data_IF_736114403006
#
_entry.id   IF_736114403006
#
_cell.length_a   1.000
_cell.length_b   1.000
_cell.length_c   1.000
_cell.angle_alpha   90.00
_cell.angle_beta   90.00
_cell.angle_gamma   90.00
#
_symmetry.space_group_name_H-M   'P 1'
#
loop_
_entity.id
_entity.type
_entity.pdbx_description
1 polymer ?
#
# COMPACT_ATOMS: atom_id res chain seq x y z
N UNK A 1 4.17 6.27 -6.02
CA UNK A 1 4.97 7.49 -5.19
C UNK A 1 5.55 6.95 -3.79
N UNK A 2 7.20 7.68 -3.76
CA UNK A 2 8.07 7.60 -2.76
C UNK A 2 7.02 7.06 -1.80
N UNK A 3 7.26 6.11 -1.12
CA UNK A 3 6.82 6.08 0.25
C UNK A 3 7.25 7.27 1.74
N UNK A 4 6.47 7.83 2.37
CA UNK A 4 6.94 8.63 3.05
C UNK A 4 7.45 7.71 4.57
N UNK A 5 8.73 8.10 5.37
CA UNK A 5 8.99 7.53 6.10
C UNK A 5 9.00 8.45 7.22
N UNK A 6 8.46 7.79 8.40
CA UNK A 6 8.56 9.13 9.43
C UNK A 6 9.67 8.62 10.50
N UNK A 7 10.87 9.37 10.61
CA UNK A 7 11.93 9.10 10.99
C UNK A 7 11.85 9.89 12.95
N UNK A 8 12.07 9.21 13.49
CA UNK A 8 12.05 9.81 14.97
C UNK A 8 13.53 10.69 15.33
N UNK A 9 12.95 11.78 15.70
CA UNK A 9 14.44 12.68 16.32
C UNK A 9 15.63 12.11 17.19
N UNK A 10 16.38 12.84 16.76
CA UNK A 10 17.71 12.82 18.37
C UNK A 10 17.16 13.76 18.78
N UNK A 11 17.97 13.54 20.13
CA UNK A 11 17.80 15.27 20.82
C UNK A 11 19.15 15.43 21.98
N UNK A 12 19.22 16.61 21.98
CA UNK A 12 20.78 17.29 22.69
C UNK A 12 20.25 17.52 23.77
N UNK A 13 19.80 17.37 24.89
CA UNK A 13 19.67 17.58 25.98
C UNK A 13 20.22 19.02 26.37
N UNK A 14 21.34 19.18 26.44
CA UNK A 14 22.63 20.60 27.15
C UNK A 14 21.84 22.11 25.54
N UNK A 15 21.76 21.42 24.49
CA UNK A 15 21.40 22.51 23.34
C UNK A 15 19.61 22.46 23.40
N UNK A 16 19.29 21.38 24.38
CA UNK A 16 17.66 21.47 24.24
C UNK A 16 16.93 21.46 22.77
N UNK A 17 17.35 20.72 21.94
CA UNK A 17 17.41 20.67 20.37
C UNK A 17 17.55 19.47 19.82
N UNK A 18 16.27 20.01 18.58
CA UNK A 18 16.49 18.43 17.25
C UNK A 18 17.24 18.46 16.78
N UNK A 19 17.95 17.62 16.84
CA UNK A 19 19.02 16.96 15.47
C UNK A 19 19.22 15.58 15.15
N UNK A 20 20.03 15.59 13.47
CA UNK A 20 19.59 14.11 13.15
C UNK A 20 20.63 13.58 12.36
N UNK A 21 21.34 12.40 12.57
CA UNK A 21 22.21 12.25 12.21
C UNK A 21 21.93 11.68 10.48
N UNK A 22 22.39 12.38 9.00
CA UNK A 22 22.30 12.05 7.85
C UNK A 22 22.17 10.78 7.29
N UNK A 23 23.29 9.91 8.05
CA UNK A 23 22.99 8.40 7.34
C UNK A 23 21.38 7.93 7.68
N UNK A 24 20.89 7.99 8.61
CA UNK A 24 19.17 7.75 8.34
C UNK A 24 18.55 8.18 7.58
N UNK A 25 18.84 9.35 7.30
CA UNK A 25 18.02 10.32 5.84
C UNK A 25 18.59 10.19 4.47
N UNK A 26 19.94 9.88 4.97
CA UNK A 26 20.57 9.27 3.10
C UNK A 26 20.55 8.38 3.00
N UNK A 27 20.41 6.92 3.61
CA UNK A 27 19.90 5.73 3.28
C UNK A 27 18.72 5.25 3.35
N UNK A 28 17.45 6.14 3.86
CA UNK A 28 16.21 6.09 3.56
C UNK A 28 15.71 6.43 1.81
N UNK A 29 16.66 7.82 1.41
CA UNK A 29 16.51 8.62 -0.03
C UNK A 29 17.37 7.26 -0.35
N UNK A 30 18.01 7.21 -0.30
CA UNK A 30 18.96 5.81 -1.62
C UNK A 30 17.81 5.21 -1.41
N UNK A 31 17.60 4.50 -0.85
CA UNK A 31 16.38 2.99 -0.95
C UNK A 31 15.18 3.93 -1.59
N UNK A 32 15.17 4.80 -2.16
CA UNK A 32 14.33 5.34 -2.87
C UNK A 32 12.25 6.13 -1.99
N UNK A 33 12.88 6.06 -0.41
CA UNK A 33 11.75 6.90 -0.07
C UNK A 33 11.78 8.58 0.51
N UNK A 34 10.82 8.98 0.83
CA UNK A 34 10.86 10.63 1.24
C UNK A 34 11.21 10.47 2.69
N UNK A 35 12.43 10.78 3.73
CA UNK A 35 12.07 11.00 5.33
C UNK A 35 11.47 12.41 5.35
N UNK A 36 10.31 12.18 6.76
CA UNK A 36 10.06 12.83 7.63
C UNK A 36 10.52 13.02 8.72
N UNK A 37 11.28 13.73 9.61
CA UNK A 37 11.73 13.70 10.61
C UNK A 37 10.53 14.30 11.83
N UNK A 38 10.27 13.62 12.65
CA UNK A 38 9.45 13.70 13.42
C UNK A 38 9.23 14.76 14.63
N UNK A 39 8.08 15.88 15.14
CA UNK A 39 8.42 16.67 15.85
C UNK A 39 8.80 16.09 17.14
N UNK A 40 9.26 16.38 18.71
CA UNK A 40 9.66 15.67 20.13
C UNK A 40 8.21 16.35 20.71
N UNK A 41 7.40 15.41 20.97
CA UNK A 41 6.03 16.05 21.04
C UNK A 41 5.12 14.96 22.34
N UNK A 42 4.67 14.86 23.33
CA UNK A 42 3.55 13.85 24.02
C UNK A 42 1.91 14.38 23.22
N UNK A 43 2.15 15.60 22.66
CA UNK A 43 0.63 15.69 22.15
C UNK A 43 0.21 14.53 21.09
N UNK A 44 -0.57 14.07 20.90
CA UNK A 44 -1.21 12.55 20.60
C UNK A 44 -2.21 13.03 19.26
N UNK A 45 -2.36 14.02 19.44
CA UNK A 45 -3.19 14.30 18.06
C UNK A 45 -2.50 14.94 16.97
N UNK A 46 -1.17 15.36 17.27
CA UNK A 46 0.22 15.60 16.36
C UNK A 46 0.39 14.61 16.09
N UNK A 47 1.12 13.67 16.86
CA UNK A 47 1.49 12.07 16.45
C UNK A 47 0.64 11.41 15.73
N UNK A 48 -0.91 11.62 15.76
CA UNK A 48 -2.14 11.07 14.71
C UNK A 48 -1.75 11.39 13.56
N UNK A 49 -1.41 12.17 13.54
CA UNK A 49 -1.32 13.08 12.30
C UNK A 49 -0.26 12.50 11.36
N UNK A 50 1.20 12.48 11.97
CA UNK A 50 2.33 12.06 11.52
C UNK A 50 2.04 10.46 11.21
N UNK A 51 0.99 9.80 11.95
CA UNK A 51 0.53 8.22 11.81
C UNK A 51 -0.27 7.96 10.63
N UNK A 52 -1.40 9.52 10.39
CA UNK A 52 -2.03 9.09 8.79
C UNK A 52 -1.19 9.24 7.70
N UNK A 53 0.28 10.30 7.48
CA UNK A 53 0.85 10.82 6.70
C UNK A 53 1.76 9.72 6.77
N UNK A 54 2.80 9.06 7.10
CA UNK A 54 3.60 8.48 7.00
C UNK A 54 3.26 6.65 6.83
N UNK A 55 4.28 5.78 5.74
CA UNK A 55 3.62 4.90 5.48
C UNK A 55 4.50 3.96 6.19
N UNK A 56 5.56 4.47 6.60
CA UNK A 56 6.42 3.31 7.49
C UNK A 56 7.02 4.25 8.67
N UNK A 57 7.85 3.81 9.30
CA UNK A 57 8.50 4.36 10.46
C UNK A 57 10.13 3.78 10.95
N UNK A 58 10.85 4.64 11.22
CA UNK A 58 12.39 4.46 11.30
C UNK A 58 12.84 5.27 12.85
N UNK A 59 12.60 4.04 13.68
CA UNK A 59 13.04 4.39 15.01
C UNK A 59 14.69 4.01 15.16
N UNK A 60 15.01 5.44 15.68
CA UNK A 60 16.66 6.20 15.30
C UNK A 60 17.57 5.66 16.98
N UNK A 61 18.47 5.72 16.53
CA UNK A 61 19.33 5.39 18.09
C UNK A 61 18.96 6.90 19.32
N UNK A 62 20.11 6.64 19.85
CA UNK A 62 20.26 8.02 20.62
C UNK A 62 20.10 7.61 22.60
N UNK A 63 19.62 8.41 23.40
CA UNK A 63 19.65 8.09 24.61
C UNK A 63 19.39 6.85 24.77
N UNK A 64 19.99 6.19 26.67
CA UNK A 64 19.07 5.39 26.95
C UNK A 64 17.12 5.19 27.29
N UNK A 65 16.90 4.03 27.33
CA UNK A 65 15.26 4.19 27.77
C UNK A 65 15.57 3.67 29.03
N UNK A 66 14.17 4.35 29.18
CA UNK A 66 13.95 5.01 30.46
C UNK A 66 13.80 3.47 31.52
N UNK A 67 14.31 2.95 32.56
CA UNK A 67 13.92 1.40 33.00
C UNK A 67 12.42 1.92 33.97
N UNK A 68 11.58 2.96 33.91
CA UNK A 68 10.15 2.84 33.73
C UNK A 68 9.75 2.00 32.89
N UNK A 69 10.03 2.27 31.80
CA UNK A 69 9.36 1.59 30.62
C UNK A 69 8.98 0.27 30.28
N UNK A 70 9.86 -0.81 31.30
CA UNK A 70 10.44 -1.77 31.09
C UNK A 70 10.24 -2.11 32.75
N UNK A 71 9.62 -1.36 33.79
CA UNK A 71 9.46 -1.81 35.28
C UNK A 71 9.97 -2.43 35.43
N UNK A 72 11.80 -1.29 35.64
CA UNK A 72 12.70 -1.68 36.46
C UNK A 72 13.02 -0.33 36.91
N UNK A 73 13.88 -0.45 38.61
CA UNK A 73 14.64 0.71 39.04
C UNK A 73 15.92 1.17 38.24
N UNK A 74 16.23 3.19 38.42
CA UNK A 74 17.37 2.97 37.58
C UNK A 74 18.49 2.85 38.46
N UNK A 75 19.42 1.98 37.50
CA UNK A 75 20.59 2.08 38.27
C UNK A 75 21.55 3.20 38.12
N UNK A 76 22.99 3.05 38.78
CA UNK A 76 23.86 4.07 38.93
C UNK A 76 24.12 4.09 37.27
N UNK A 77 24.31 2.89 36.95
CA UNK A 77 25.06 2.94 35.44
C UNK A 77 23.95 3.33 34.20
N UNK A 78 23.13 3.83 34.25
CA UNK A 78 21.86 4.08 33.29
C UNK A 78 22.55 5.33 32.61
N UNK A 79 22.40 5.36 31.50
CA UNK A 79 22.89 6.82 31.02
C UNK A 79 21.68 7.85 30.99
N UNK A 80 21.92 9.04 30.06
CA UNK A 80 21.04 9.48 29.93
C UNK A 80 19.65 9.12 29.05
N UNK A 81 18.52 9.70 29.52
CA UNK A 81 17.02 9.33 29.47
C UNK A 81 15.98 10.90 29.14
N UNK A 82 15.60 10.26 27.88
CA UNK A 82 14.58 10.96 27.26
C UNK A 82 13.15 10.63 27.55
N UNK A 83 12.70 11.28 28.96
CA UNK A 83 11.03 10.49 29.43
C UNK A 83 10.24 11.07 28.24
N UNK A 84 10.12 12.62 27.67
CA UNK A 84 9.23 12.72 26.70
C UNK A 84 9.28 12.12 25.25
N UNK A 85 10.85 11.51 24.58
CA UNK A 85 11.00 10.89 23.54
C UNK A 85 10.50 9.69 23.87
N UNK A 86 10.66 8.84 25.00
CA UNK A 86 9.87 7.42 25.57
C UNK A 86 8.64 6.95 25.20
N UNK A 87 7.97 8.61 25.99
CA UNK A 87 6.37 8.43 25.66
C UNK A 87 6.03 8.86 24.27
N UNK A 88 6.30 9.24 23.57
CA UNK A 88 6.38 9.83 22.13
C UNK A 88 7.00 8.65 21.09
N UNK A 89 7.79 8.39 21.52
CA UNK A 89 7.84 6.76 20.89
C UNK A 89 7.45 5.78 21.17
N UNK A 90 6.82 5.58 21.77
CA UNK A 90 5.98 4.20 22.91
C UNK A 90 4.59 4.50 22.41
N UNK A 91 4.13 5.72 21.73
CA UNK A 91 2.63 6.03 21.43
C UNK A 91 2.94 5.90 19.75
N UNK A 92 3.52 6.19 19.08
CA UNK A 92 3.85 5.90 18.00
C UNK A 92 4.10 4.20 17.44
N UNK A 93 4.89 3.67 18.16
CA UNK A 93 5.57 2.44 18.13
C UNK A 93 3.79 1.42 18.16
N UNK A 94 2.66 1.49 19.23
CA UNK A 94 1.71 1.06 19.82
C UNK A 94 1.02 1.09 18.28
N UNK A 95 1.17 2.34 18.19
CA UNK A 95 -0.12 2.66 17.24
C UNK A 95 0.36 2.02 16.04
N UNK A 96 1.52 1.99 15.37
CA UNK A 96 1.91 2.02 13.81
C UNK A 96 1.83 0.56 13.80
N UNK A 97 2.26 -0.71 15.16
CA UNK A 97 1.78 -1.90 15.24
C UNK A 97 0.10 -2.02 14.81
N UNK A 98 -0.40 -1.14 15.64
CA UNK A 98 -2.13 -1.35 15.44
C UNK A 98 -2.47 -1.24 14.09
N UNK A 99 -1.83 -0.75 13.40
CA UNK A 99 -1.61 -0.01 11.62
C UNK A 99 -1.78 -1.03 10.86
N UNK A 100 -0.84 -2.14 11.14
CA UNK A 100 0.39 -2.94 10.80
C UNK A 100 1.33 -2.02 9.73
N UNK A 101 1.87 -1.01 10.51
CA UNK A 101 2.43 -0.07 9.73
C UNK A 101 4.00 -0.96 9.74
N UNK A 102 4.89 -0.79 8.50
CA UNK A 102 6.18 -0.77 8.37
C UNK A 102 6.83 -0.51 9.66
N UNK A 103 7.91 -0.92 10.26
CA UNK A 103 8.57 -0.18 11.23
C UNK A 103 10.41 -1.29 11.10
N UNK A 104 11.14 -0.21 11.27
CA UNK A 104 12.66 -0.49 11.23
C UNK A 104 12.88 -0.05 12.81
N UNK A 105 13.40 -0.62 13.62
CA UNK A 105 14.56 -0.06 15.07
C UNK A 105 16.15 -0.33 14.56
N UNK A 106 16.48 1.07 14.85
CA UNK A 106 17.83 0.68 15.01
C UNK A 106 18.13 1.41 16.53
N UNK A 107 19.49 0.09 17.12
CA UNK A 107 19.67 0.14 18.69
C UNK A 107 19.04 0.78 19.66
N UNK A 108 18.78 1.98 20.07
CA UNK A 108 17.74 2.47 21.16
C UNK A 108 16.85 1.81 20.30
N UNK A 109 15.95 1.58 19.00
CA UNK A 109 15.00 1.15 18.46
C UNK A 109 14.68 0.02 18.83
N UNK A 110 15.66 -0.71 18.53
CA UNK A 110 15.59 -2.22 19.17
C UNK A 110 15.00 -2.23 20.40
N UNK A 111 15.74 -1.63 21.58
CA UNK A 111 15.84 -1.41 22.79
C UNK A 111 14.34 -0.53 23.12
N UNK A 112 13.79 -0.04 22.67
CA UNK A 112 12.69 0.87 23.23
C UNK A 112 11.66 -0.09 22.62
N UNK A 113 11.53 -0.69 21.86
CA UNK A 113 10.72 -1.80 20.86
C UNK A 113 10.35 -3.05 21.82
N UNK A 114 11.16 -3.94 22.07
CA UNK A 114 11.84 -4.81 23.55
C UNK A 114 10.72 -4.78 24.79
N UNK A 115 11.17 -3.13 25.43
CA UNK A 115 10.89 -2.48 26.66
C UNK A 115 9.33 -2.41 26.40
N UNK A 116 8.83 -1.77 25.29
CA UNK A 116 6.99 -1.64 25.10
C UNK A 116 6.45 -2.61 24.99
N UNK A 117 6.83 -3.68 24.20
CA UNK A 117 6.55 -4.66 24.83
C UNK A 117 6.46 -5.88 25.86
N UNK A 118 7.42 -5.78 26.52
CA UNK A 118 7.14 -6.47 28.01
C UNK A 118 8.47 -7.03 28.20
N UNK A 119 9.45 -6.93 26.75
CA UNK A 119 10.91 -7.28 27.44
C UNK A 119 11.65 -6.55 28.32
N UNK A 120 12.89 -6.93 29.18
CA UNK A 120 13.62 -6.07 29.47
C UNK A 120 15.00 -5.65 28.62
N UNK A 121 15.64 -4.69 29.54
CA UNK A 121 17.15 -4.63 28.99
C UNK A 121 17.91 -4.76 30.23
N UNK A 122 19.34 -5.18 29.53
CA UNK A 122 20.65 -4.65 30.42
C UNK A 122 20.87 -2.93 30.49
N UNK A 123 20.74 -2.30 31.65
CA UNK A 123 21.24 -1.36 31.65
C UNK A 123 22.57 -0.98 31.53
N UNK A 124 23.47 -1.96 31.96
CA UNK A 124 25.01 -1.74 31.63
C UNK A 124 25.55 -2.93 31.15
N UNK A 125 25.72 -3.37 30.05
CA UNK A 125 26.70 -4.76 29.56
C UNK A 125 27.74 -4.51 30.18
N UNK A 126 28.62 -3.65 30.32
CA UNK A 126 29.96 -4.52 31.20
C UNK A 126 30.41 -4.69 32.73
N UNK A 127 28.74 -4.36 33.19
CA UNK A 127 28.61 -4.33 34.98
C UNK A 127 27.66 -6.14 34.85
N UNK A 128 26.54 -5.80 33.79
CA UNK A 128 25.58 -7.08 34.00
C UNK A 128 25.92 -8.09 32.90
N UNK A 129 26.45 -7.63 31.66
CA UNK A 129 26.49 -9.11 30.89
C UNK A 129 28.11 -8.95 30.07
N UNK A 130 29.17 -9.03 31.77
CA UNK A 130 30.52 -8.82 31.20
C UNK A 130 31.15 -9.75 29.78
N UNK A 131 31.87 -9.66 28.80
CA UNK A 131 32.29 -10.18 27.49
C UNK A 131 33.57 -9.17 27.37
N UNK A 132 34.26 -10.28 26.81
CA UNK A 132 35.51 -10.19 26.04
C UNK A 132 34.98 -8.85 24.60
N UNK A 133 33.89 -9.13 24.01
CA UNK A 133 33.12 -8.39 23.04
C UNK A 133 33.01 -7.30 23.21
N UNK A 134 33.21 -6.16 22.74
CA UNK A 134 33.47 -4.62 22.53
C UNK A 134 32.27 -3.89 21.76
N UNK A 135 30.96 -3.78 22.70
CA UNK A 135 29.85 -3.55 22.41
C UNK A 135 29.67 -1.82 22.37
N UNK A 136 30.91 -1.06 22.66
CA UNK A 136 31.15 0.40 22.89
C UNK A 136 32.01 0.94 21.98
N UNK A 137 32.30 1.06 20.84
CA UNK A 137 33.71 1.25 20.11
C UNK A 137 33.63 2.58 19.95
N UNK A 138 34.84 3.00 19.83
CA UNK A 138 35.30 4.26 19.37
C UNK A 138 35.66 4.98 18.22
N UNK A 139 35.04 6.22 17.56
CA UNK A 139 35.43 6.44 16.58
C UNK A 139 36.38 5.76 15.68
N UNK A 140 36.47 5.89 14.40
CA UNK A 140 35.83 5.72 13.68
C UNK A 140 34.03 4.70 13.38
N UNK A 141 33.27 4.90 13.81
CA UNK A 141 32.36 4.53 13.33
C UNK A 141 31.16 3.76 12.36
N UNK A 142 32.37 3.70 11.38
CA UNK A 142 31.29 3.13 9.83
C UNK A 142 32.58 1.93 9.75
N UNK A 143 33.32 1.63 10.99
CA UNK A 143 34.22 0.45 11.01
C UNK A 143 33.17 -0.95 12.01
N UNK A 144 33.67 -2.48 11.35
CA UNK A 144 32.94 -3.05 12.04
C UNK A 144 33.83 -3.53 12.83
N UNK A 145 33.50 -4.28 13.96
CA UNK A 145 33.93 -4.46 15.29
C UNK A 145 34.32 -5.98 16.31
N UNK A 146 32.53 -6.45 15.45
CA UNK A 146 31.99 -8.21 15.61
C UNK A 146 31.50 -8.21 14.90
N UNK A 147 31.41 -9.79 14.63
CA UNK A 147 30.17 -10.74 13.66
C UNK A 147 28.86 -10.91 14.48
N UNK A 148 27.93 -10.81 13.54
CA UNK A 148 26.39 -11.78 14.47
C UNK A 148 26.48 -12.76 13.91
N UNK A 149 26.24 -14.05 14.49
CA UNK A 149 25.17 -14.89 13.85
C UNK A 149 23.99 -15.04 13.40
N UNK A 150 23.57 -15.07 12.44
CA UNK A 150 22.36 -14.87 11.55
C UNK A 150 21.66 -15.49 11.69
N UNK A 151 20.37 -16.01 12.34
CA UNK A 151 19.84 -17.10 12.60
C UNK A 151 18.94 -17.83 11.19
N UNK A 152 18.85 -19.28 11.19
CA UNK A 152 18.16 -19.77 9.88
C UNK A 152 16.95 -19.37 10.17
N UNK A 153 16.50 -19.53 9.15
CA UNK A 153 14.49 -19.48 8.97
C UNK A 153 14.18 -17.72 9.38
N UNK A 154 15.02 -17.10 9.38
CA UNK A 154 14.62 -15.67 9.70
C UNK A 154 14.57 -14.42 8.86
N UNK A 155 13.91 -13.48 8.63
CA UNK A 155 13.59 -12.80 7.31
C UNK A 155 14.78 -12.08 7.48
N UNK A 156 16.34 -11.62 8.25
CA UNK A 156 17.21 -10.99 8.13
C UNK A 156 18.51 -12.54 7.26
N UNK A 157 17.84 -13.44 7.81
CA UNK A 157 18.57 -14.71 6.98
C UNK A 157 18.10 -14.65 5.43
N UNK A 158 16.87 -14.36 5.02
CA UNK A 158 16.70 -14.16 3.94
C UNK A 158 17.00 -13.18 2.97
N UNK A 159 17.36 -12.34 3.96
CA UNK A 159 17.96 -11.00 3.44
C UNK A 159 19.46 -10.65 3.07
N UNK A 160 20.04 -11.20 4.09
CA UNK A 160 21.86 -11.30 3.49
C UNK A 160 22.01 -12.38 3.33
N UNK A 161 21.40 -13.70 3.57
CA UNK A 161 22.19 -14.64 2.79
C UNK A 161 23.47 -15.62 2.86
N UNK A 162 23.93 -14.76 4.06
CA UNK A 162 24.98 -15.22 4.88
C UNK A 162 24.74 -15.56 6.31
N UNK A 163 25.70 -16.61 7.58
CA UNK A 163 25.54 -16.81 8.45
C UNK A 163 26.15 -16.10 9.70
N UNK A 164 27.61 -15.63 9.37
CA UNK A 164 27.87 -14.68 9.74
C UNK A 164 27.47 -13.56 9.29
N UNK A 165 27.69 -12.70 9.70
CA UNK A 165 27.38 -10.78 9.44
C UNK A 165 28.33 -9.82 10.28
N UNK A 166 29.07 -8.85 10.00
CA UNK A 166 30.33 -8.04 10.38
C UNK A 166 29.27 -7.07 10.26
N UNK A 167 29.20 -6.46 11.85
CA UNK A 167 28.50 -5.37 12.45
C UNK A 167 29.38 -4.50 13.22
N UNK A 168 29.01 -2.97 12.61
CA UNK A 168 29.68 -1.99 14.04
C UNK A 168 29.02 -1.94 14.99
N UNK A 169 29.38 -1.02 16.47
CA UNK A 169 28.97 -1.62 17.53
C UNK A 169 29.10 -0.27 18.35
N UNK A 170 27.71 0.08 18.99
CA UNK A 170 27.39 1.47 19.49
C UNK A 170 26.80 1.53 21.04
N UNK A 171 26.81 0.92 21.46
CA UNK A 171 25.66 0.92 22.58
C UNK A 171 26.09 0.43 23.94
N UNK A 172 26.06 0.52 25.23
CA UNK A 172 26.03 0.04 26.77
C UNK A 172 24.85 -0.54 26.93
N UNK A 173 23.53 -0.62 26.27
CA UNK A 173 22.98 -1.01 26.67
C UNK A 173 22.19 -2.41 25.56
N UNK A 174 21.62 -3.31 26.41
CA UNK A 174 21.26 -4.36 25.44
C UNK A 174 19.80 -5.42 25.66
N UNK A 175 19.58 -6.24 24.81
CA UNK A 175 18.36 -7.20 25.63
C UNK A 175 18.88 -8.10 26.65
N UNK A 176 17.99 -7.89 27.67
CA UNK A 176 18.05 -9.16 28.40
C UNK A 176 17.24 -10.00 28.70
N UNK A 177 15.92 -9.67 28.69
CA UNK A 177 14.72 -10.60 28.74
C UNK A 177 13.81 -10.15 27.02
N UNK A 178 14.06 -11.11 26.05
CA UNK A 178 13.04 -11.20 24.77
C UNK A 178 11.40 -10.83 25.07
N UNK A 179 10.63 -9.73 24.74
CA UNK A 179 9.29 -9.59 24.39
C UNK A 179 8.59 -10.64 24.14
N UNK A 180 7.30 -10.97 24.61
CA UNK A 180 7.36 -12.80 24.28
C UNK A 180 6.26 -12.53 22.60
N UNK A 181 6.52 -11.51 21.93
CA UNK A 181 5.83 -11.42 20.79
C UNK A 181 6.86 -11.05 19.62
N UNK A 182 8.37 -10.96 19.64
CA UNK A 182 9.45 -10.86 19.05
C UNK A 182 10.08 -12.07 19.03
N UNK A 183 10.69 -12.52 17.89
CA UNK A 183 11.66 -13.75 17.84
C UNK A 183 13.10 -13.14 17.18
N UNK A 184 14.31 -13.84 17.67
CA UNK A 184 15.66 -12.98 17.53
C UNK A 184 15.53 -13.36 16.36
N UNK A 185 16.85 -12.72 15.34
CA UNK A 185 17.18 -12.81 14.24
C UNK A 185 18.41 -13.23 14.04
N UNK A 186 19.48 -12.19 14.81
CA UNK A 186 20.80 -12.87 15.10
C UNK A 186 21.42 -12.46 16.49
N UNK A 187 22.22 -13.18 16.84
CA UNK A 187 23.05 -13.08 18.29
C UNK A 187 24.79 -12.36 18.00
N UNK A 188 24.74 -11.84 19.15
CA UNK A 188 26.49 -11.68 19.38
C UNK A 188 27.17 -12.92 19.70
N UNK A 189 28.37 -13.42 19.43
CA UNK A 189 29.71 -14.46 19.94
C UNK A 189 29.50 -14.64 21.25
N UNK A 190 28.83 -13.94 22.40
CA UNK A 190 28.85 -13.52 23.74
C UNK A 190 26.75 -13.95 23.94
N UNK A 191 25.95 -13.96 22.85
CA UNK A 191 24.72 -14.87 23.12
C UNK A 191 23.68 -13.25 23.50
N UNK A 192 24.36 -12.22 23.24
CA UNK A 192 23.61 -11.22 23.46
C UNK A 192 22.63 -10.55 21.80
N UNK A 193 21.28 -10.81 22.24
CA UNK A 193 20.35 -10.32 20.99
C UNK A 193 20.58 -9.16 20.51
N UNK A 194 21.17 -9.32 18.77
CA UNK A 194 21.41 -8.18 17.66
C UNK A 194 20.57 -7.84 16.95
N UNK A 195 19.25 -8.21 16.75
CA UNK A 195 18.96 -8.38 15.74
C UNK A 195 17.13 -8.87 16.26
N UNK A 196 15.81 -8.70 15.85
CA UNK A 196 14.67 -9.22 16.18
C UNK A 196 13.69 -8.98 15.21
N UNK A 197 12.56 -9.34 14.64
CA UNK A 197 11.21 -9.26 14.07
C UNK A 197 10.08 -9.57 14.91
N UNK A 198 8.61 -8.95 15.04
CA UNK A 198 7.47 -10.00 14.81
C UNK A 198 6.98 -10.24 13.50
N UNK A 199 6.98 -11.42 13.95
CA UNK A 199 6.26 -12.42 13.21
C UNK A 199 4.85 -12.08 12.70
N UNK A 200 3.84 -11.30 13.81
CA UNK A 200 2.65 -11.06 13.36
C UNK A 200 2.63 -10.22 12.73
N UNK A 201 3.18 -9.12 11.97
CA UNK A 201 3.39 -8.42 11.40
C UNK A 201 3.76 -8.23 9.71
N UNK A 202 3.69 -7.33 9.39
CA UNK A 202 3.67 -7.20 7.94
C UNK A 202 5.81 -7.27 7.19
N UNK A 203 6.10 -5.75 8.26
CA UNK A 203 7.61 -5.52 8.75
C UNK A 203 7.40 -4.79 9.99
N UNK A 204 8.00 -5.66 10.88
CA UNK A 204 8.49 -4.93 12.08
C UNK A 204 9.98 -5.66 12.17
N UNK A 205 10.95 -4.93 12.31
CA UNK A 205 12.51 -5.25 12.09
C UNK A 205 12.89 -4.33 13.59
N UNK A 206 14.06 -4.66 14.06
CA UNK A 206 15.12 -3.86 14.67
C UNK A 206 16.60 -4.97 14.84
N UNK A 207 17.32 -3.92 14.54
CA UNK A 207 18.73 -4.32 14.97
C UNK A 207 19.35 -3.30 15.89
N UNK A 208 20.19 -4.17 16.21
CA UNK A 208 21.44 -3.18 17.63
C UNK A 208 22.70 -2.73 16.93
N UNK A 209 22.51 -2.79 15.83
CA UNK A 209 24.18 -2.10 15.28
C UNK A 209 23.48 -1.16 14.48
N UNK A 210 24.40 -0.14 13.88
CA UNK A 210 23.80 1.38 13.32
C UNK A 210 24.45 1.12 11.65
N UNK A 211 23.47 0.68 10.82
CA UNK A 211 23.50 0.51 9.98
C UNK A 211 23.48 1.70 8.91
N UNK A 212 23.23 2.82 9.48
CA UNK A 212 23.54 4.23 8.95
C UNK A 212 24.85 4.70 9.07
N UNK A 213 26.10 4.74 9.56
CA UNK A 213 26.98 5.05 9.71
C UNK A 213 27.77 3.97 8.46
N UNK A 214 27.47 2.92 7.81
CA UNK A 214 28.20 2.16 7.01
C UNK A 214 27.05 1.71 5.50
N UNK A 215 25.76 2.50 5.22
CA UNK A 215 25.37 2.11 4.21
C UNK A 215 25.72 2.28 3.01
N UNK A 216 26.76 3.09 2.82
CA UNK A 216 27.71 3.77 1.38
C UNK A 216 28.30 2.28 0.92
N UNK A 217 28.85 2.04 2.17
CA UNK A 217 29.80 0.74 2.08
C UNK A 217 29.76 -0.87 1.84
N UNK A 218 28.37 -0.67 2.96
CA UNK A 218 27.52 -2.36 3.10
C UNK A 218 26.61 -2.20 2.41
N UNK A 219 26.58 -3.62 1.60
CA UNK A 219 25.20 -4.01 1.28
C UNK A 219 24.18 -4.47 1.96
N UNK A 220 24.20 -5.30 2.91
CA UNK A 220 23.50 -6.04 4.36
C UNK A 220 22.94 -4.50 4.53
N UNK A 221 23.30 -3.31 5.28
CA UNK A 221 22.93 -2.16 5.57
C UNK A 221 22.19 -1.21 4.41
N UNK A 222 22.36 -0.97 3.32
CA UNK A 222 21.67 -0.88 1.93
C UNK A 222 20.65 -2.02 1.81
N UNK A 223 20.34 -3.13 1.90
CA UNK A 223 19.10 -4.34 2.16
C UNK A 223 18.05 -3.61 3.15
N UNK A 224 18.73 -3.64 4.01
CA UNK A 224 18.27 -3.01 5.15
C UNK A 224 16.93 -1.68 5.38
N UNK A 225 17.34 -1.06 4.65
CA UNK A 225 16.62 0.07 4.31
C UNK A 225 15.83 0.09 3.10
N UNK A 226 16.20 -0.75 2.27
CA UNK A 226 15.17 -1.16 0.71
C UNK A 226 14.25 -1.87 1.67
N UNK A 227 14.68 -2.81 2.02
CA UNK A 227 13.02 -4.03 3.02
C UNK A 227 12.33 -3.00 3.55
N UNK A 228 12.36 -1.65 4.52
CA UNK A 228 11.83 -1.10 4.77
C UNK A 228 11.19 -0.12 4.01
N UNK A 229 11.47 0.29 3.01
CA UNK A 229 11.09 1.20 1.94
C UNK A 229 10.22 0.24 1.19
N UNK A 230 10.16 -0.98 0.38
CA UNK A 230 9.58 -1.92 -0.36
C UNK A 230 8.58 -2.13 0.43
N UNK A 231 8.95 -2.53 1.97
CA UNK A 231 7.31 -2.91 2.87
C UNK A 231 6.47 -1.72 3.17
N UNK A 232 7.04 -0.26 3.17
CA UNK A 232 5.83 0.55 3.19
C UNK A 232 5.81 1.54 1.70
N UNK A 233 6.39 1.03 0.82
CA UNK A 233 5.96 1.28 -0.78
C UNK A 233 4.41 0.69 -0.79
N UNK A 234 3.25 2.04 -1.29
CA UNK A 234 2.13 1.45 -0.92
C UNK A 234 2.43 0.59 -2.38
N UNK A 235 1.59 -0.41 -2.19
CA UNK A 235 0.96 -1.39 -2.99
C UNK A 235 0.75 -0.76 -4.36
N UNK A 236 1.90 -0.86 -5.59
CA UNK A 236 1.08 -0.79 -6.80
C UNK A 236 -0.63 -0.76 -7.60
N UNK A 237 -1.62 -0.11 -6.41
CA UNK A 237 -2.93 -0.43 -6.33
C UNK A 237 -2.99 -0.18 -8.34
N UNK A 238 -3.10 -1.97 -8.53
CA UNK A 238 -3.72 -1.57 -9.80
C UNK A 238 -5.18 -0.61 -10.43
N UNK A 239 -4.43 0.19 -10.59
CA UNK A 239 -5.25 1.40 -11.05
C UNK A 239 -5.87 2.49 -10.08
N UNK A 240 -5.94 3.72 -10.01
CA UNK A 240 -6.75 4.30 -9.13
C UNK A 240 -8.03 3.74 -9.94
N UNK A 241 -9.08 3.95 -8.96
CA UNK A 241 -10.28 3.29 -9.57
C UNK A 241 -10.99 4.41 -10.52
N UNK A 242 -11.35 4.67 -11.79
CA UNK A 242 -11.85 5.17 -12.40
C UNK A 242 -13.48 5.06 -12.16
N UNK A 243 -13.36 6.55 -11.81
CA UNK A 243 -15.24 6.97 -11.65
C UNK A 243 -15.83 7.51 -12.86
N UNK A 244 -16.63 7.34 -13.25
CA UNK A 244 -17.25 7.23 -14.71
C UNK A 244 -18.80 7.98 -13.82
N UNK A 245 -19.04 9.47 -14.87
CA UNK A 245 -20.08 9.89 -14.50
C UNK A 245 -21.41 9.99 -15.42
N UNK A 246 -22.67 9.40 -15.93
CA UNK A 246 -23.71 9.22 -16.52
C UNK A 246 -23.52 11.14 -16.99
N UNK A 247 -23.58 10.57 -19.08
CA UNK A 247 -23.20 12.22 -19.16
C UNK A 247 -25.45 12.31 -19.72
N UNK A 248 -26.15 11.67 -19.66
CA UNK A 248 -27.34 11.66 -19.84
C UNK A 248 -28.28 10.15 -19.45
N UNK A 249 -29.47 10.03 -19.82
CA UNK A 249 -30.07 9.05 -19.82
C UNK A 249 -31.00 8.66 -20.57
N UNK A 250 -31.41 7.07 -21.08
CA UNK A 250 -32.58 6.93 -21.94
C UNK A 250 -33.78 7.14 -21.53
N UNK A 251 -34.65 7.65 -22.22
CA UNK A 251 -36.46 7.86 -22.65
C UNK A 251 -36.43 6.61 -23.44
N UNK A 252 -37.54 5.81 -23.26
CA UNK A 252 -38.83 5.15 -23.81
C UNK A 252 -39.79 4.91 -23.75
N UNK A 253 -40.97 4.60 -24.30
CA UNK A 253 -41.79 3.54 -24.07
C UNK A 253 -41.97 2.97 -23.12
N UNK A 254 -41.67 3.22 -22.14
CA UNK A 254 -41.46 2.22 -20.58
C UNK A 254 -40.83 0.84 -21.19
N UNK A 255 -40.12 0.84 -21.86
CA UNK A 255 -39.44 -0.80 -22.24
C UNK A 255 -38.29 -1.17 -21.45
N UNK A 256 -39.20 -2.04 -19.89
CA UNK A 256 -38.48 -2.29 -18.49
C UNK A 256 -38.03 -3.42 -18.45
N UNK A 257 -38.27 -4.66 -19.51
CA UNK A 257 -38.01 -6.38 -19.92
C UNK A 257 -37.99 -6.26 -21.53
N UNK A 258 -36.86 -6.42 -22.32
CA UNK A 258 -37.13 -6.87 -23.10
C UNK A 258 -35.26 -7.85 -23.51
N UNK A 259 -35.12 -9.15 -24.31
CA UNK A 259 -34.09 -9.47 -24.26
C UNK A 259 -33.75 -9.55 -25.72
N UNK A 260 -34.89 -9.45 -26.91
CA UNK A 260 -35.10 -9.17 -28.32
C UNK A 260 -35.66 -8.37 -29.37
N UNK A 261 -35.14 -8.12 -30.45
CA UNK A 261 -35.57 -7.11 -32.34
C UNK A 261 -35.66 -5.74 -31.10
N UNK A 262 -34.60 -5.28 -31.06
CA UNK A 262 -33.79 -3.73 -30.59
C UNK A 262 -34.03 -3.28 -31.57
N UNK A 263 -33.51 -3.76 -33.03
CA UNK A 263 -33.40 -2.86 -34.48
C UNK A 263 -33.99 -1.79 -34.64
N UNK A 264 -35.50 -1.95 -34.52
CA UNK A 264 -36.42 -1.06 -34.45
C UNK A 264 -36.70 0.22 -33.82
N UNK A 265 -36.42 -0.40 -32.72
CA UNK A 265 -36.78 0.74 -31.29
C UNK A 265 -36.29 2.12 -31.52
N UNK A 266 -37.20 2.63 -31.56
CA UNK A 266 -36.76 4.31 -31.39
C UNK A 266 -36.68 5.05 -29.79
N UNK A 267 -35.38 5.19 -29.67
CA UNK A 267 -35.14 5.75 -28.24
C UNK A 267 -34.37 7.46 -28.24
N UNK A 268 -35.60 8.00 -27.37
CA UNK A 268 -34.47 9.38 -27.26
C UNK A 268 -33.22 9.44 -25.74
N UNK A 269 -32.24 9.91 -26.01
CA UNK A 269 -31.11 9.88 -24.94
C UNK A 269 -31.43 11.39 -24.67
N UNK A 270 -31.37 12.04 -23.48
CA UNK A 270 -31.59 12.87 -22.98
C UNK A 270 -29.99 13.47 -21.92
N UNK A 271 -29.58 14.27 -22.65
CA UNK A 271 -28.46 14.84 -22.70
C UNK A 271 -28.38 15.80 -21.04
N UNK A 272 -27.36 15.69 -20.03
CA UNK A 272 -26.95 17.01 -19.55
C UNK A 272 -26.79 18.06 -20.65
N UNK A 273 -27.44 19.72 -19.75
CA UNK A 273 -27.67 20.68 -20.54
C UNK A 273 -26.50 21.28 -20.85
N UNK A 274 -25.41 20.99 -20.14
CA UNK A 274 -23.93 21.67 -19.78
C UNK A 274 -23.02 20.68 -20.96
N UNK A 275 -23.55 20.24 -21.83
CA UNK A 275 -22.91 18.99 -22.77
C UNK A 275 -23.10 19.41 -24.16
N UNK A 276 -24.62 20.30 -24.22
CA UNK A 276 -25.01 20.87 -25.46
C UNK A 276 -23.97 20.76 -26.64
N UNK A 277 -23.26 21.93 -26.03
CA UNK A 277 -21.79 22.10 -27.17
C UNK A 277 -21.02 21.13 -27.83
N UNK A 278 -21.05 20.05 -27.39
CA UNK A 278 -20.36 18.84 -27.53
C UNK A 278 -21.53 18.36 -28.55
N UNK A 279 -22.46 18.29 -29.21
CA UNK A 279 -23.19 17.57 -29.94
C UNK A 279 -22.77 18.19 -31.50
N UNK A 280 -22.24 19.73 -31.36
CA UNK A 280 -21.89 20.02 -32.73
C UNK A 280 -21.31 19.38 -33.91
N UNK A 281 -21.88 19.27 -34.95
CA UNK A 281 -21.74 18.40 -36.19
C UNK A 281 -21.94 16.70 -35.77
N UNK A 282 -22.27 16.19 -34.61
CA UNK A 282 -22.68 15.02 -34.61
C UNK A 282 -24.13 14.34 -35.42
N UNK A 283 -24.67 15.12 -35.83
CA UNK A 283 -25.75 15.48 -36.82
C UNK A 283 -25.43 15.04 -38.21
N UNK A 284 -24.10 14.84 -38.98
CA UNK A 284 -23.56 14.75 -40.20
C UNK A 284 -23.37 13.05 -40.30
N UNK A 285 -23.26 12.42 -38.43
CA UNK A 285 -22.87 11.07 -38.59
C UNK A 285 -24.35 10.48 -39.03
N UNK A 286 -24.53 9.29 -39.46
CA UNK A 286 -25.70 8.75 -40.14
C UNK A 286 -25.54 7.44 -39.01
N UNK A 287 -24.44 7.68 -38.21
CA UNK A 287 -24.61 6.13 -36.90
C UNK A 287 -23.83 6.59 -36.13
N UNK A 288 -23.78 6.33 -35.18
CA UNK A 288 -23.12 6.69 -33.64
C UNK A 288 -23.08 5.52 -33.08
N UNK A 289 -21.97 5.50 -31.99
CA UNK A 289 -22.32 4.77 -31.03
C UNK A 289 -22.41 4.71 -29.45
N UNK A 290 -23.38 4.50 -28.81
CA UNK A 290 -23.76 4.93 -27.54
C UNK A 290 -23.01 4.20 -26.21
N UNK A 291 -22.48 4.50 -25.51
CA UNK A 291 -21.99 3.21 -23.99
C UNK A 291 -22.73 3.79 -23.18
N UNK A 292 -22.75 2.89 -22.50
CA UNK A 292 -23.94 3.22 -21.15
C UNK A 292 -23.63 2.15 -20.44
N UNK A 293 -24.49 2.43 -19.13
CA UNK A 293 -24.19 1.38 -18.16
C UNK A 293 -25.45 0.46 -17.85
N UNK A 294 -25.28 -0.24 -17.69
CA UNK A 294 -26.38 -1.85 -17.39
C UNK A 294 -26.63 -1.59 -15.25
N UNK A 295 -27.19 -0.01 -15.21
CA UNK A 295 -27.27 -0.06 -13.60
C UNK A 295 -27.93 -1.06 -12.98
N UNK A 296 -28.88 -1.56 -13.72
CA UNK A 296 -29.87 -2.99 -12.83
C UNK A 296 -29.36 -3.89 -13.14
N UNK A 297 -28.32 -4.47 -13.33
CA UNK A 297 -27.40 -5.47 -13.51
C UNK A 297 -27.37 -6.30 -11.64
N UNK A 298 -27.42 -7.64 -11.77
CA UNK A 298 -28.04 -8.42 -10.77
C UNK A 298 -26.04 -8.76 -10.90
N UNK A 299 -25.41 -8.99 -11.27
CA UNK A 299 -24.10 -9.76 -11.38
C UNK A 299 -23.41 -9.72 -10.22
N UNK A 300 -23.28 -8.68 -9.47
CA UNK A 300 -22.58 -8.68 -7.68
C UNK A 300 -23.68 -9.65 -6.83
N UNK A 301 -25.07 -10.15 -7.20
CA UNK A 301 -26.08 -11.13 -6.66
C UNK A 301 -26.24 -12.20 -7.10
N UNK A 302 -25.49 -12.47 -8.31
CA UNK A 302 -24.78 -13.97 -8.75
C UNK A 302 -24.33 -14.95 -8.21
N UNK A 303 -24.49 -16.04 -8.34
CA UNK A 303 -23.27 -16.78 -7.65
C UNK A 303 -22.32 -16.80 -8.78
N UNK A 304 -21.23 -16.78 -7.54
CA UNK A 304 -19.41 -16.76 -8.52
C UNK A 304 -19.16 -17.76 -9.10
N UNK A 305 -18.95 -18.87 -8.49
CA UNK A 305 -18.77 -20.13 -8.94
C UNK A 305 -19.65 -20.41 -10.75
N UNK A 306 -20.92 -19.49 -11.02
CA UNK A 306 -21.63 -19.71 -12.64
C UNK A 306 -21.92 -18.56 -13.09
N UNK A 307 -21.61 -17.43 -12.50
CA UNK A 307 -22.16 -16.23 -13.11
C UNK A 307 -20.82 -15.73 -14.43
N UNK A 308 -19.80 -16.28 -14.83
CA UNK A 308 -19.03 -16.09 -15.52
C UNK A 308 -19.47 -16.90 -16.54
N UNK A 309 -20.65 -17.32 -16.98
CA UNK A 309 -21.10 -18.37 -18.18
C UNK A 309 -22.41 -17.86 -18.65
N UNK A 310 -23.07 -17.55 -19.50
CA UNK A 310 -24.20 -18.26 -19.96
C UNK A 310 -24.27 -18.68 -21.07
N UNK A 311 -26.03 -19.47 -21.19
CA UNK A 311 -26.63 -19.35 -22.65
C UNK A 311 -26.60 -18.02 -23.67
N UNK A 312 -26.57 -18.09 -24.78
CA UNK A 312 -26.48 -16.36 -25.50
C UNK A 312 -28.09 -16.54 -25.64
N UNK A 313 -28.85 -15.34 -24.91
CA UNK A 313 -30.10 -14.90 -25.07
C UNK A 313 -30.78 -15.67 -23.78
N UNK A 314 -30.25 -16.33 -22.78
CA UNK A 314 -30.30 -17.65 -22.52
C UNK A 314 -31.31 -18.76 -23.00
N UNK A 315 -30.87 -18.82 -24.11
CA UNK A 315 -31.36 -20.15 -25.02
C UNK A 315 -30.71 -21.45 -24.69
N UNK A 316 -31.87 -22.03 -23.92
CA UNK A 316 -31.08 -23.43 -23.11
C UNK A 316 -30.61 -24.66 -23.87
N UNK A 317 -30.97 -24.09 -25.45
CA UNK A 317 -30.66 -25.03 -26.67
C UNK A 317 -28.84 -24.45 -27.37
N UNK A 318 -28.37 -23.16 -27.27
CA UNK A 318 -27.27 -22.76 -27.93
C UNK A 318 -26.66 -23.06 -26.25
N UNK A 319 -25.55 -23.49 -26.94
CA UNK A 319 -24.26 -23.54 -26.47
C UNK A 319 -24.04 -22.85 -25.00
N UNK A 320 -23.41 -23.52 -23.89
CA UNK A 320 -23.08 -22.59 -22.54
C UNK A 320 -21.82 -21.71 -23.28
N UNK A 321 -21.77 -20.64 -23.32
CA UNK A 321 -20.41 -19.88 -23.50
C UNK A 321 -20.00 -18.81 -22.13
N UNK A 322 -18.60 -18.55 -22.32
CA UNK A 322 -18.21 -17.14 -21.80
C UNK A 322 -18.69 -16.10 -21.23
N UNK A 323 -18.86 -15.38 -20.69
CA UNK A 323 -20.18 -14.45 -20.37
C UNK A 323 -19.58 -13.27 -21.62
N UNK A 324 -17.99 -13.08 -22.01
CA UNK A 324 -17.45 -12.33 -23.16
C UNK A 324 -17.23 -12.69 -24.06
N UNK A 325 -18.03 -13.88 -24.42
CA UNK A 325 -18.66 -14.58 -25.77
C UNK A 325 -20.19 -13.75 -26.31
N UNK A 326 -20.58 -12.98 -25.28
CA UNK A 326 -22.07 -12.58 -25.66
C UNK A 326 -21.81 -11.17 -24.58
N UNK A 327 -23.28 -10.31 -25.36
CA UNK A 327 -23.95 -8.92 -25.05
C UNK A 327 -24.82 -9.15 -23.90
N UNK A 328 -24.59 -10.14 -23.10
CA UNK A 328 -25.29 -9.85 -21.91
C UNK A 328 -25.37 -9.05 -20.96
N UNK A 329 -26.28 -8.35 -20.67
CA UNK A 329 -25.89 -7.24 -19.29
C UNK A 329 -25.70 -7.59 -18.28
N UNK A 330 -25.45 -8.65 -17.75
CA UNK A 330 -25.10 -9.67 -16.48
C UNK A 330 -23.55 -9.04 -16.43
N UNK A 331 -22.57 -8.84 -16.41
CA UNK A 331 -21.14 -8.66 -16.28
C UNK A 331 -20.60 -7.50 -15.26
N UNK A 332 -18.80 -7.50 -15.07
CA UNK A 332 -19.09 -6.93 -13.78
C UNK A 332 -18.26 -5.23 -13.73
N UNK A 333 -18.56 -4.76 -15.33
CA UNK A 333 -18.68 -3.47 -14.57
C UNK A 333 -20.07 -2.88 -15.82
N UNK A 334 -21.11 -4.06 -15.87
CA UNK A 334 -22.15 -3.59 -17.00
C UNK A 334 -21.80 -2.44 -17.73
N UNK A 335 -21.11 -2.58 -18.74
CA UNK A 335 -20.71 -1.79 -19.73
C UNK A 335 -22.17 -2.50 -20.69
N UNK A 336 -22.28 -1.30 -21.43
CA UNK A 336 -23.02 -1.75 -22.53
C UNK A 336 -22.67 -0.84 -24.20
N UNK A 337 -22.68 -1.08 -25.46
CA UNK A 337 -21.92 -0.40 -26.14
C UNK A 337 -23.36 -0.85 -27.70
N UNK A 338 -23.57 0.00 -28.25
CA UNK A 338 -24.34 -0.15 -29.33
C UNK A 338 -24.21 0.70 -30.55
N UNK A 339 -24.07 0.12 -31.41
CA UNK A 339 -24.14 1.33 -33.01
C UNK A 339 -25.09 1.37 -33.44
N UNK A 340 -26.01 2.94 -33.49
CA UNK A 340 -27.40 2.82 -33.32
C UNK A 340 -27.33 4.27 -35.01
N UNK A 341 -28.70 4.05 -35.35
CA UNK A 341 -28.92 4.74 -36.78
C UNK A 341 -29.56 6.74 -35.65
N UNK A 342 -28.57 7.25 -35.89
CA UNK A 342 -29.23 8.87 -35.85
C UNK A 342 -30.34 9.42 -36.63
N UNK A 343 -31.20 9.64 -35.83
CA UNK A 343 -32.22 10.38 -36.36
C UNK A 343 -32.54 11.75 -36.71
N UNK A 344 -32.58 12.23 -35.39
CA UNK A 344 -32.28 13.63 -34.74
C UNK A 344 -31.49 14.03 -33.60
N UNK A 345 -31.12 15.44 -33.64
CA UNK A 345 -30.76 16.13 -32.78
C UNK A 345 -31.62 17.75 -32.60
N UNK A 346 -31.87 17.62 -30.88
CA UNK A 346 -32.59 18.97 -30.70
C UNK A 346 -32.68 19.17 -29.39
N UNK A 347 -31.88 20.39 -29.01
CA UNK A 347 -31.13 20.73 -27.76
C UNK A 347 -30.39 19.47 -27.31
N UNK A 348 -30.65 19.26 -26.22
CA UNK A 348 -30.07 18.18 -25.30
C UNK A 348 -30.50 16.72 -25.73
N UNK A 349 -31.47 16.82 -26.71
CA UNK A 349 -32.13 15.16 -26.91
C UNK A 349 -31.95 14.69 -28.50
N UNK A 350 -31.46 13.13 -28.29
CA UNK A 350 -30.71 12.96 -29.42
C UNK A 350 -31.88 11.93 -29.33
N UNK A 351 -32.57 11.68 -30.63
CA UNK A 351 -33.45 10.41 -30.77
C UNK A 351 -32.81 9.33 -32.01
N UNK A 352 -32.30 8.25 -31.23
CA UNK A 352 -31.99 7.28 -32.24
C UNK A 352 -32.60 5.97 -32.01
N UNK A 353 -32.46 5.07 -33.33
CA UNK A 353 -33.26 3.78 -33.44
C UNK A 353 -31.88 2.94 -33.72
N UNK A 354 -32.63 1.75 -32.54
CA UNK A 354 -31.75 0.51 -32.54
C UNK A 354 -31.01 0.11 -31.33
N UNK A 355 -31.12 1.14 -30.49
CA UNK A 355 -30.78 0.64 -28.90
C UNK A 355 -31.30 0.19 -28.32
N UNK A 356 -30.24 -0.95 -27.28
CA UNK A 356 -30.78 -2.41 -26.93
C UNK A 356 -30.49 -1.49 -25.01
N UNK A 357 -31.55 -0.25 -25.14
CA UNK A 357 -31.14 -0.20 -23.74
C UNK A 357 -32.57 0.31 -22.89
N UNK A 358 -33.06 -0.17 -21.68
CA UNK A 358 -34.43 0.37 -20.71
C UNK A 358 -34.11 1.37 -21.09
N UNK A 359 -35.74 2.37 -20.39
CA UNK A 359 -35.89 3.40 -20.25
C UNK A 359 -34.74 4.00 -18.88
N UNK A 360 -34.54 4.92 -18.56
CA UNK A 360 -33.62 5.52 -17.23
C UNK A 360 -32.31 4.81 -17.16
N UNK A 361 -31.87 4.08 -18.20
CA UNK A 361 -30.06 3.77 -18.65
C UNK A 361 -29.16 4.91 -18.56
N UNK A 362 -28.28 4.35 -17.55
CA UNK A 362 -27.31 5.57 -17.78
C UNK A 362 -26.49 5.96 -18.62
N UNK A 363 -26.59 7.06 -19.62
CA UNK A 363 -25.28 7.27 -20.50
C UNK A 363 -23.78 7.53 -20.25
N UNK A 364 -22.78 6.69 -20.62
CA UNK A 364 -21.51 7.12 -20.52
C UNK A 364 -20.95 7.42 -21.70
N UNK A 365 -20.76 7.50 -22.49
CA UNK A 365 -20.56 8.50 -23.69
C UNK A 365 -21.15 7.93 -25.14
N UNK A 366 -20.80 9.08 -25.85
CA UNK A 366 -21.17 8.96 -27.85
C UNK A 366 -19.93 8.73 -28.00
N UNK A 367 -19.94 7.93 -29.01
CA UNK A 367 -18.73 8.10 -30.42
C UNK A 367 -18.67 8.27 -31.91
N UNK A 368 -18.55 9.01 -32.67
CA UNK A 368 -19.07 8.68 -33.82
C UNK A 368 -18.40 7.58 -34.40
N UNK A 369 -19.15 6.69 -35.97
CA UNK A 369 -18.18 5.80 -36.35
C UNK A 369 -17.46 6.44 -37.77
N UNK A 370 -16.62 5.96 -38.06
CA UNK A 370 -15.46 6.55 -38.46
C UNK A 370 -15.28 4.82 -39.50
N UNK A 371 -14.93 5.38 -41.12
CA UNK A 371 -15.06 4.61 -42.14
C UNK A 371 -14.07 3.41 -42.34
N UNK A 372 -12.57 3.77 -41.39
CA UNK A 372 -11.75 2.97 -41.18
C UNK A 372 -11.60 2.13 -40.15
N UNK A 373 -12.55 2.43 -39.27
CA UNK A 373 -13.13 1.19 -37.74
C UNK A 373 -13.11 0.11 -38.50
N UNK A 374 -14.02 -0.40 -39.30
CA UNK A 374 -14.09 -1.73 -40.24
C UNK A 374 -12.98 -2.50 -40.55
N UNK A 375 -12.61 -3.39 -39.74
CA UNK A 375 -11.02 -4.48 -39.89
C UNK A 375 -11.44 -5.55 -40.70
N UNK A 376 -11.02 -5.85 -41.56
CA UNK A 376 -10.66 -7.38 -41.90
C UNK A 376 -11.54 -8.71 -42.57
N UNK A 377 -11.21 -9.04 -42.18
CA UNK A 377 -12.68 -10.78 -42.82
C UNK A 377 -12.69 -11.20 -40.79
N UNK A 378 -13.91 -11.29 -40.96
CA UNK A 378 -14.60 -11.40 -39.56
C UNK A 378 -14.70 -12.86 -39.59
N UNK A 379 -15.16 -13.17 -38.30
CA UNK A 379 -14.93 -14.79 -37.92
C UNK A 379 -16.03 -14.58 -37.00
N UNK A 380 -17.39 -15.52 -37.41
CA UNK A 380 -18.04 -15.54 -35.72
C UNK A 380 -18.25 -16.93 -35.85
N UNK A 381 -18.58 -16.96 -34.81
CA UNK A 381 -19.01 -18.71 -33.72
C UNK A 381 -20.62 -19.25 -34.84
N UNK A 382 -20.69 -20.51 -35.36
CA UNK A 382 -21.87 -21.32 -35.73
C UNK A 382 -23.05 -21.04 -35.07
N UNK A 383 -23.29 -20.36 -33.94
CA UNK A 383 -24.29 -20.58 -33.06
C UNK A 383 -24.92 -18.83 -33.03
N UNK A 384 -24.11 -18.27 -33.74
CA UNK A 384 -24.55 -16.54 -33.85
C UNK A 384 -26.16 -16.39 -34.50
N UNK A 385 -25.87 -17.13 -35.81
CA UNK A 385 -26.55 -17.54 -37.07
C UNK A 385 -28.04 -17.66 -36.43
N UNK A 386 -27.85 -18.12 -35.44
CA UNK A 386 -29.49 -18.57 -35.00
C UNK A 386 -29.94 -17.92 -33.65
N UNK A 387 -29.26 -16.32 -33.09
CA UNK A 387 -29.78 -15.40 -32.45
C UNK A 387 -31.13 -14.58 -33.10
#
# INVERSE_FOLDING_TARGET
>A
MRPIIGVTPLYDQEKDSLWMLPGYLDGLMAAGATPLVLPLTQDEAVLDTFLSLCHGFLFTGGQDVAPAVYQEETSRHCGEICETRDVMEGYLLKKAVALDKPILGICRGIQLLNAVYGGKLYQDLGQEHPSDIDHQMKPPYDMTVHNVHVLPKTPLSALLGVEDYPVNSYHHQGILTLAPNLRPMAVSPDGLIEAVYMPTQSFLWAVQWHPEFNYQKDKGSQALFKALVEAASPEQKEGEPIVMHPIGVVKNDGIVRRSDSWGEVVSTIVLDKALIPGLESLIEFSHIRIVFNFSQSPFDEMDPATRLKCHPRGRQNLPLVGLYATRTPNRPNGIGMTDVQLLSIEENRLTVKGLDAFDGTPILDIKPIFRDQRVGEQRYPDWEDQL
#
